data_IF_810270451465
#
_entry.id   IF_810270451465
#
_cell.length_a   1.000
_cell.length_b   1.000
_cell.length_c   1.000
_cell.angle_alpha   90.00
_cell.angle_beta   90.00
_cell.angle_gamma   90.00
#
_symmetry.space_group_name_H-M   'P 1'
#
loop_
_entity.id
_entity.type
_entity.pdbx_description
1 polymer ?
#
# COMPACT_ATOMS: atom_id res chain seq x y z
N UNK A 1 1.22 43.33 -10.72
CA UNK A 1 1.93 42.16 -10.63
C UNK A 1 1.62 41.11 -9.60
N UNK A 2 1.12 41.74 -8.40
CA UNK A 2 -0.21 40.70 -7.63
C UNK A 2 -0.67 40.14 -7.75
N UNK A 3 -1.80 40.31 -8.81
CA UNK A 3 -2.73 39.09 -9.36
C UNK A 3 -2.22 37.93 -9.61
N UNK A 4 -1.57 37.98 -10.67
CA UNK A 4 -0.96 37.04 -10.96
C UNK A 4 -0.12 35.70 -9.83
N UNK A 5 0.43 36.08 -9.16
CA UNK A 5 0.67 35.26 -7.43
C UNK A 5 -1.06 34.74 -7.15
N UNK A 6 -2.09 35.52 -7.19
CA UNK A 6 -3.50 35.48 -6.51
C UNK A 6 -3.78 33.72 -6.96
N UNK A 7 -3.74 34.37 -8.42
CA UNK A 7 -4.44 33.11 -9.53
C UNK A 7 -3.53 32.15 -9.58
N UNK A 8 -2.11 32.15 -8.94
CA UNK A 8 -1.40 30.68 -9.11
C UNK A 8 -1.40 30.45 -7.83
N UNK A 9 -1.45 31.02 -6.62
CA UNK A 9 -2.00 30.17 -5.18
C UNK A 9 -3.25 29.50 -5.63
N UNK A 10 -4.44 29.96 -6.35
CA UNK A 10 -5.29 29.36 -6.18
C UNK A 10 -5.73 28.51 -7.26
N UNK A 11 -4.56 28.28 -8.18
CA UNK A 11 -4.16 26.92 -8.87
C UNK A 11 -4.01 26.28 -8.57
N UNK A 12 -2.79 25.77 -7.39
CA UNK A 12 -2.03 25.43 -6.77
C UNK A 12 -3.22 24.82 -6.04
N UNK A 13 -3.85 25.52 -4.97
CA UNK A 13 -4.77 25.10 -4.21
C UNK A 13 -5.67 23.79 -4.83
N UNK A 14 -6.24 24.21 -6.06
CA UNK A 14 -7.15 23.31 -6.39
C UNK A 14 -6.29 22.31 -6.55
N UNK A 15 -5.35 22.52 -7.47
CA UNK A 15 -4.40 20.60 -7.71
C UNK A 15 -4.35 20.26 -6.73
N UNK A 16 -4.04 20.83 -5.31
CA UNK A 16 -3.98 20.03 -4.34
C UNK A 16 -5.36 19.53 -3.78
N UNK A 17 -6.12 20.00 -4.00
CA UNK A 17 -7.97 19.45 -3.49
C UNK A 17 -7.99 18.46 -4.49
N UNK A 18 -7.91 18.58 -5.66
CA UNK A 18 -8.20 17.54 -6.92
C UNK A 18 -7.61 16.67 -6.34
N UNK A 19 -6.23 16.37 -5.98
CA UNK A 19 -5.43 15.22 -5.98
C UNK A 19 -5.41 14.74 -4.63
N UNK A 20 -6.34 15.47 -3.57
CA UNK A 20 -6.69 14.94 -2.25
C UNK A 20 -8.26 14.04 -2.29
N UNK A 21 -8.58 14.94 -3.01
CA UNK A 21 -10.39 14.30 -3.39
C UNK A 21 -10.04 12.59 -4.01
N UNK A 22 -9.30 12.80 -5.18
CA UNK A 22 -8.72 11.85 -5.90
C UNK A 22 -7.84 10.07 -5.13
N UNK A 23 -7.53 10.82 -4.27
CA UNK A 23 -6.80 9.81 -3.47
C UNK A 23 -7.91 9.08 -2.29
N UNK A 24 -8.61 9.97 -1.97
CA UNK A 24 -10.09 9.79 -1.20
C UNK A 24 -11.21 8.91 -2.07
N UNK A 25 -10.80 9.01 -3.43
CA UNK A 25 -12.21 8.24 -4.32
C UNK A 25 -11.48 6.65 -4.14
N UNK A 26 -10.35 6.76 -4.64
CA UNK A 26 -10.10 5.66 -4.77
C UNK A 26 -10.20 4.56 -3.48
N UNK A 27 -9.31 5.01 -2.19
CA UNK A 27 -9.88 4.63 -1.26
C UNK A 27 -11.06 3.83 -0.99
N UNK A 28 -11.77 5.01 -0.71
CA UNK A 28 -13.57 4.52 -0.64
C UNK A 28 -13.78 3.52 -1.95
N UNK A 29 -13.55 3.69 -3.31
CA UNK A 29 -13.78 2.74 -4.21
C UNK A 29 -13.33 1.17 -3.66
N UNK A 30 -11.70 1.32 -3.83
CA UNK A 30 -11.35 -0.10 -3.19
C UNK A 30 -12.15 -0.52 -1.90
N UNK A 31 -12.34 -0.22 -0.51
CA UNK A 31 -12.92 -0.50 0.17
C UNK A 31 -14.63 -1.17 -0.14
N UNK A 32 -15.32 -0.18 -1.30
CA UNK A 32 -16.60 -1.05 -2.04
C UNK A 32 -16.26 -2.43 -2.76
N UNK A 33 -15.61 -1.97 -3.33
CA UNK A 33 -15.40 -2.85 -4.64
C UNK A 33 -14.21 -3.59 -5.08
N UNK A 34 -13.25 -3.42 -3.87
CA UNK A 34 -12.05 -3.97 -3.68
C UNK A 34 -12.19 -5.53 -3.77
N UNK A 35 -11.40 -6.38 -5.14
CA UNK A 35 -11.04 -7.89 -4.93
C UNK A 35 -9.97 -7.96 -3.33
N UNK A 36 -10.37 -9.04 -2.76
CA UNK A 36 -9.81 -9.14 -1.37
C UNK A 36 -9.31 -9.83 -1.58
N UNK A 37 -7.78 -10.49 -1.29
CA UNK A 37 -7.18 -12.35 -1.20
C UNK A 37 -6.34 -11.93 0.71
N UNK A 38 -6.26 -13.26 0.54
CA UNK A 38 -5.34 -13.77 1.66
C UNK A 38 -3.65 -13.95 1.50
N UNK A 39 -3.06 -13.19 2.38
CA UNK A 39 -1.96 -12.58 2.16
C UNK A 39 -0.93 -13.47 3.25
N UNK A 40 0.34 -13.46 3.32
CA UNK A 40 1.51 -13.84 4.11
C UNK A 40 2.20 -12.39 4.39
N UNK A 41 2.17 -12.04 5.79
CA UNK A 41 2.87 -11.12 6.10
C UNK A 41 4.31 -11.87 6.61
N UNK A 42 5.30 -10.60 6.57
CA UNK A 42 6.65 -11.02 6.76
C UNK A 42 7.84 -9.85 6.95
N UNK A 43 8.44 -9.67 7.96
CA UNK A 43 9.57 -9.02 8.41
C UNK A 43 10.72 -8.66 6.64
N UNK A 44 10.28 -7.50 6.54
CA UNK A 44 11.18 -6.71 5.54
C UNK A 44 12.38 -6.24 6.35
N UNK A 45 13.41 -6.49 6.22
CA UNK A 45 14.57 -5.52 6.39
C UNK A 45 15.22 -5.17 4.96
N UNK A 46 15.60 -3.90 4.74
CA UNK A 46 16.74 -3.75 3.71
C UNK A 46 17.51 -2.51 4.32
N UNK A 47 18.74 -3.29 4.83
CA UNK A 47 20.03 -3.06 5.51
C UNK A 47 19.89 -2.35 6.71
N UNK A 48 20.25 -1.32 6.99
CA UNK A 48 20.03 -0.89 8.34
C UNK A 48 18.67 -0.16 8.65
N UNK A 49 18.12 -0.55 7.78
CA UNK A 49 16.90 0.60 7.68
C UNK A 49 15.93 0.01 8.99
N UNK A 50 14.85 0.79 9.58
CA UNK A 50 13.86 0.23 10.15
C UNK A 50 13.12 -0.97 9.64
N UNK A 51 13.07 -1.25 10.60
CA UNK A 51 11.69 -2.95 10.44
C UNK A 51 10.88 -2.55 9.32
N UNK A 52 10.50 -2.93 8.15
CA UNK A 52 8.88 -2.82 7.74
C UNK A 52 8.11 -4.07 7.61
N UNK A 53 6.51 -4.14 7.27
CA UNK A 53 5.99 -5.30 7.27
C UNK A 53 6.08 -5.72 5.55
N UNK A 54 7.12 -6.61 5.20
CA UNK A 54 6.42 -6.94 3.93
C UNK A 54 5.19 -7.83 3.61
N UNK A 55 4.05 -7.72 2.66
CA UNK A 55 3.13 -9.14 2.80
C UNK A 55 3.15 -9.23 1.12
N UNK A 56 3.50 -10.90 1.04
CA UNK A 56 3.19 -11.46 0.10
C UNK A 56 2.25 -12.08 -0.68
N UNK A 57 1.42 -11.74 -1.25
CA UNK A 57 0.24 -12.17 -1.48
C UNK A 57 -0.01 -12.70 -3.72
N UNK A 58 -1.00 -13.42 -3.95
CA UNK A 58 -1.42 -13.45 -5.47
C UNK A 58 -2.36 -12.99 -5.89
N UNK A 59 -2.45 -12.17 -7.10
CA UNK A 59 -4.01 -11.77 -7.16
C UNK A 59 -4.36 -12.71 -8.51
N UNK A 60 -5.54 -12.26 -8.44
CA UNK A 60 -6.63 -13.15 -9.48
C UNK A 60 -6.12 -13.61 -10.66
N UNK A 61 -5.30 -12.64 -11.34
CA UNK A 61 -4.35 -13.29 -12.80
C UNK A 61 -3.67 -14.11 -12.39
N UNK A 62 -3.42 -14.98 -11.13
CA UNK A 62 -1.93 -16.03 -10.40
C UNK A 62 -0.89 -14.90 -10.36
N UNK A 63 -0.43 -13.53 -10.59
CA UNK A 63 0.52 -12.58 -10.56
C UNK A 63 1.04 -12.59 -9.30
N UNK A 64 2.30 -12.80 -8.49
CA UNK A 64 2.92 -12.71 -7.59
C UNK A 64 3.27 -11.10 -7.24
N UNK A 65 2.81 -10.75 -5.64
CA UNK A 65 3.25 -9.00 -5.58
C UNK A 65 3.88 -9.48 -3.99
N UNK A 66 4.55 -7.94 -3.65
CA UNK A 66 5.28 -7.87 -2.63
C UNK A 66 5.28 -6.22 -2.22
N UNK A 67 4.02 -6.44 -1.21
CA UNK A 67 4.32 -4.92 -1.05
C UNK A 67 4.48 -4.59 0.52
N UNK A 68 5.19 -3.72 0.95
CA UNK A 68 5.62 -3.32 2.16
C UNK A 68 4.86 -2.14 2.31
N UNK A 69 4.59 -2.47 3.73
CA UNK A 69 4.56 -1.29 4.98
C UNK A 69 5.19 -0.70 5.75
N UNK A 70 5.33 0.99 4.99
CA UNK A 70 6.49 1.59 6.24
C UNK A 70 5.80 1.41 7.58
N UNK A 71 6.88 1.24 8.64
CA UNK A 71 6.05 1.33 9.97
C UNK A 71 5.80 2.40 10.42
N UNK A 72 4.52 2.67 11.45
CA UNK A 72 4.12 4.04 11.68
C UNK A 72 3.96 4.05 13.17
N UNK A 73 3.91 3.11 13.59
CA UNK A 73 3.68 2.79 15.15
C UNK A 73 4.98 1.50 15.57
N UNK A 74 4.91 1.37 16.74
CA UNK A 74 5.57 0.65 17.71
C UNK A 74 4.82 -1.04 17.75
N UNK A 75 3.39 -0.85 17.75
CA UNK A 75 2.85 -1.81 17.42
C UNK A 75 2.73 -2.80 16.36
N UNK A 76 3.51 -2.73 15.29
CA UNK A 76 3.16 -3.42 14.55
C UNK A 76 3.97 -4.65 14.21
N UNK A 77 4.33 -5.01 15.65
CA UNK A 77 5.03 -5.96 15.66
C UNK A 77 4.06 -6.89 16.42
N UNK A 78 2.72 -6.58 16.37
CA UNK A 78 1.85 -7.21 16.76
C UNK A 78 1.11 -7.77 15.68
N UNK A 79 0.97 -6.90 14.36
CA UNK A 79 0.28 -6.99 13.16
C UNK A 79 1.00 -8.40 12.75
N UNK A 80 2.61 -8.37 12.64
CA UNK A 80 2.93 -9.54 12.13
C UNK A 80 2.34 -10.67 12.56
N UNK A 81 1.96 -10.99 13.65
CA UNK A 81 1.46 -12.24 14.20
C UNK A 81 -0.30 -12.56 13.89
N UNK A 82 -0.78 -11.68 12.82
CA UNK A 82 -2.13 -11.62 12.57
C UNK A 82 -2.13 -11.79 11.38
N UNK A 83 -3.01 -13.09 10.23
CA UNK A 83 -3.21 -13.17 8.92
C UNK A 83 -3.38 -11.93 8.55
N UNK A 84 -3.05 -11.66 7.02
CA UNK A 84 -2.88 -10.33 6.62
C UNK A 84 -4.02 -10.53 5.29
N UNK A 85 -4.53 -9.72 4.99
CA UNK A 85 -5.29 -9.72 3.98
C UNK A 85 -5.14 -8.20 3.22
N UNK A 86 -5.22 -8.54 1.67
CA UNK A 86 -5.13 -7.73 0.86
C UNK A 86 -6.03 -7.23 0.00
N UNK A 87 -6.47 -6.28 -0.34
CA UNK A 87 -7.41 -5.37 -0.92
C UNK A 87 -7.07 -4.63 -2.35
N UNK A 88 -7.44 -4.95 -3.42
CA UNK A 88 -6.41 -4.65 -4.85
C UNK A 88 -7.53 -4.34 -5.40
N UNK A 89 -7.64 -3.64 -6.32
CA UNK A 89 -8.30 -3.04 -8.04
C UNK A 89 -7.70 -3.74 -8.84
N UNK A 90 -8.92 -4.75 -9.24
CA UNK A 90 -8.39 -6.11 -10.39
C UNK A 90 -8.40 -5.46 -11.70
N UNK A 91 -8.92 -4.52 -11.90
CA UNK A 91 -7.83 -4.02 -13.34
C UNK A 91 -6.50 -2.92 -12.98
N UNK A 92 -6.32 -2.62 -12.05
CA UNK A 92 -5.02 -2.43 -11.64
C UNK A 92 -4.19 -2.63 -10.59
N UNK A 93 -3.86 -4.02 -10.81
CA UNK A 93 -2.65 -4.71 -10.16
C UNK A 93 -1.30 -3.79 -9.66
N UNK A 94 -0.55 -3.93 -10.83
CA UNK A 94 0.49 -3.25 -10.71
C UNK A 94 0.35 -1.87 -10.44
N UNK A 95 -0.37 -1.46 -9.57
CA UNK A 95 -0.20 -0.08 -9.17
C UNK A 95 -0.12 0.29 -7.83
N UNK A 96 0.67 0.46 -6.71
CA UNK A 96 0.33 0.64 -5.31
C UNK A 96 -0.49 1.42 -4.77
N UNK A 97 -0.74 2.47 -5.31
CA UNK A 97 -2.09 3.28 -5.03
C UNK A 97 -3.86 2.39 -4.90
N UNK A 98 -3.91 1.75 -5.67
CA UNK A 98 -4.61 0.66 -5.65
C UNK A 98 -4.69 -0.42 -4.87
N UNK A 99 -3.91 -0.68 -3.87
CA UNK A 99 -3.46 -1.88 -2.92
C UNK A 99 -3.98 -1.50 -1.67
N UNK A 100 -4.52 -1.66 -1.09
CA UNK A 100 -4.65 -1.83 0.52
C UNK A 100 -4.59 -3.20 1.48
N UNK A 101 -3.43 -3.06 2.84
CA UNK A 101 -2.85 -4.16 3.35
C UNK A 101 -4.30 -3.95 4.83
N UNK A 102 -4.79 -5.04 4.96
CA UNK A 102 -5.45 -5.23 6.34
C UNK A 102 -4.36 -6.31 7.44
N UNK A 103 -4.56 -6.18 8.70
CA UNK A 103 -4.07 -7.61 9.42
C UNK A 103 -5.11 -7.89 10.11
N UNK A 104 -5.24 -9.04 10.33
CA UNK A 104 -6.86 -9.94 11.24
C UNK A 104 -7.67 -10.23 10.06
N UNK A 105 -7.96 -11.11 10.69
CA UNK A 105 -9.17 -12.06 9.50
C UNK A 105 -10.48 -10.96 9.15
N UNK A 106 -10.91 -9.71 10.01
CA UNK A 106 -11.21 -8.74 9.88
C UNK A 106 -10.92 -7.74 9.74
N UNK A 107 -9.79 -6.83 9.08
CA UNK A 107 -9.02 -5.73 9.15
C UNK A 107 -10.16 -4.98 9.50
N UNK A 108 -9.96 -3.67 10.77
CA UNK A 108 -10.75 -2.82 10.70
C UNK A 108 -10.00 -1.44 10.22
N UNK A 109 -8.46 -1.41 9.90
CA UNK A 109 -7.61 -0.70 9.14
C UNK A 109 -7.29 -1.04 8.30
N UNK A 110 -7.34 -0.50 7.08
CA UNK A 110 -6.37 -0.45 6.10
C UNK A 110 -5.01 0.65 5.85
N UNK A 111 -4.20 -0.19 5.28
CA UNK A 111 -3.18 0.70 5.41
C UNK A 111 -2.78 0.37 3.68
N UNK A 112 -1.79 1.71 3.13
CA UNK A 112 -1.26 2.00 1.99
C UNK A 112 0.27 1.54 2.17
N UNK A 113 0.28 0.93 0.90
CA UNK A 113 1.38 -0.01 0.56
C UNK A 113 2.09 0.87 -0.87
N UNK A 114 3.66 0.39 -0.68
CA UNK A 114 4.51 0.37 -2.11
C UNK A 114 5.25 -0.81 -1.89
N UNK A 115 5.18 -0.97 -3.39
CA UNK A 115 5.34 -2.16 -3.96
C UNK A 115 7.13 -2.17 -4.15
N UNK A 116 7.56 -3.30 -3.57
CA UNK A 116 8.68 -3.79 -3.28
C UNK A 116 9.34 -4.74 -4.63
N UNK A 117 10.82 -5.02 -5.07
CA UNK A 117 10.78 -6.16 -5.85
C UNK A 117 11.28 -7.21 -4.85
N UNK A 118 10.19 -8.45 -5.86
CA UNK A 118 10.23 -9.72 -5.21
C UNK A 118 11.62 -10.03 -4.18
N UNK A 119 11.63 -10.32 -3.18
CA UNK A 119 13.21 -11.29 -2.81
C UNK A 119 13.31 -12.49 -3.98
N UNK A 120 14.25 -11.83 -4.35
CA UNK A 120 15.25 -13.02 -4.98
C UNK A 120 15.31 -14.53 -3.82
N UNK A 121 14.52 -15.32 -4.54
CA UNK A 121 14.71 -16.81 -4.32
C UNK A 121 16.09 -17.33 -3.94
N UNK A 122 16.70 -16.72 -2.80
CA UNK A 122 18.28 -17.25 -2.81
C UNK A 122 19.27 -18.03 -4.03
N UNK A 123 20.12 -17.34 -4.77
CA UNK A 123 21.39 -17.72 -5.03
C UNK A 123 21.97 -17.87 -3.62
N UNK A 124 22.02 -19.02 -2.78
CA UNK A 124 22.88 -19.25 -1.90
C UNK A 124 23.50 -20.22 -2.30
N UNK A 125 24.45 -20.71 -3.28
CA UNK A 125 25.08 -21.19 -3.06
C UNK A 125 26.44 -21.06 -2.03
N UNK A 126 27.07 -21.47 -1.92
CA UNK A 126 28.54 -21.56 -1.07
C UNK A 126 28.07 -21.52 0.39
#
# INVERSE_FOLDING_TARGET
>A
MGWLFGVGIVFIALLWSATWLRRRAIRAYLLASGAQTTAVSSVYQRGRRTPRIAVHYRDNSGTEHFAVKSLVSAGDSELLKKPAAVLYHPKRTGRSDYVLIGFGKRPQRWFSVEFAPLPKVGTGSD
#
